data_IF_543121541414
#
_entry.id   IF_543121541414
#
_cell.length_a   1.000
_cell.length_b   1.000
_cell.length_c   1.000
_cell.angle_alpha   90.00
_cell.angle_beta   90.00
_cell.angle_gamma   90.00
#
_symmetry.space_group_name_H-M   'P 1'
#
loop_
_entity.id
_entity.type
_entity.pdbx_description
1 polymer ?
#
# COMPACT_ATOMS: atom_id res chain seq x y z
N UNK A 1 -0.64 1.99 -19.88
CA UNK A 1 -1.39 1.78 -18.42
C UNK A 1 -1.97 2.87 -17.73
N UNK A 2 -3.62 3.17 -18.24
CA UNK A 2 -4.60 4.30 -17.66
C UNK A 2 -5.72 3.38 -16.14
N UNK A 3 -5.33 2.26 -16.12
CA UNK A 3 -6.32 1.73 -15.79
C UNK A 3 -6.00 1.41 -14.28
N UNK A 4 -5.10 2.29 -13.77
CA UNK A 4 -4.47 2.13 -12.13
C UNK A 4 -4.80 3.75 -11.84
N UNK A 5 -4.92 4.38 -12.60
CA UNK A 5 -4.97 5.85 -12.14
C UNK A 5 -6.58 6.37 -11.81
N UNK A 6 -7.52 5.66 -12.03
CA UNK A 6 -9.09 5.64 -10.95
C UNK A 6 -8.78 5.62 -9.18
N UNK A 7 -7.98 4.86 -9.06
CA UNK A 7 -8.07 4.50 -7.63
C UNK A 7 -7.21 5.30 -6.70
N UNK A 8 -6.20 6.02 -7.41
CA UNK A 8 -5.70 7.22 -6.57
C UNK A 8 -6.81 8.56 -6.51
N UNK A 9 -6.28 8.98 -5.51
CA UNK A 9 -6.89 10.44 -5.43
C UNK A 9 -6.99 11.05 -5.69
N UNK A 10 -7.58 12.63 -6.09
CA UNK A 10 -7.14 13.60 -7.32
C UNK A 10 -6.23 14.60 -6.56
N UNK A 11 -5.82 15.58 -7.64
CA UNK A 11 -4.57 16.35 -6.77
C UNK A 11 -5.90 17.61 -6.39
N UNK A 12 -5.44 18.37 -5.58
CA UNK A 12 -6.18 19.48 -5.21
C UNK A 12 -5.62 20.75 -5.50
N UNK A 13 -5.46 20.99 -7.36
CA UNK A 13 -4.65 22.20 -7.69
C UNK A 13 -3.17 22.07 -8.08
N UNK A 14 -2.18 20.66 -7.47
CA UNK A 14 -1.10 20.59 -7.55
C UNK A 14 -0.48 19.48 -8.40
N UNK A 15 0.33 19.53 -9.47
CA UNK A 15 0.67 18.30 -10.58
C UNK A 15 0.75 17.67 -10.03
N UNK A 16 0.72 16.35 -9.69
CA UNK A 16 1.18 15.49 -8.88
C UNK A 16 2.59 14.72 -10.10
N UNK A 17 3.53 14.07 -8.76
CA UNK A 17 4.55 13.74 -9.29
C UNK A 17 3.75 12.45 -10.24
N UNK A 18 4.05 11.82 -11.11
CA UNK A 18 4.09 10.58 -11.81
C UNK A 18 3.44 9.31 -10.70
N UNK A 19 2.47 9.69 -10.03
CA UNK A 19 1.45 8.11 -9.43
C UNK A 19 2.40 6.83 -10.02
N UNK A 20 2.45 6.36 -11.52
CA UNK A 20 3.08 5.00 -11.68
C UNK A 20 4.22 5.06 -11.10
N UNK A 21 5.66 6.31 -11.04
CA UNK A 21 6.65 6.10 -11.20
C UNK A 21 6.27 5.70 -9.37
N UNK A 22 5.99 6.27 -8.32
CA UNK A 22 5.99 6.44 -7.06
C UNK A 22 5.14 4.87 -6.73
N UNK A 23 3.98 4.13 -7.35
CA UNK A 23 3.74 2.81 -6.67
C UNK A 23 4.71 2.24 -7.55
N UNK A 24 5.59 2.20 -8.53
CA UNK A 24 6.83 1.23 -8.81
C UNK A 24 7.86 1.19 -7.78
N UNK A 25 7.83 2.87 -7.15
CA UNK A 25 8.73 2.84 -5.95
C UNK A 25 8.49 1.80 -5.27
N UNK A 26 7.40 1.78 -4.18
CA UNK A 26 6.69 1.29 -3.49
C UNK A 26 6.73 -0.41 -3.73
N UNK A 27 6.46 -0.41 -4.97
CA UNK A 27 6.62 -2.07 -5.10
C UNK A 27 7.92 -2.81 -4.80
N UNK A 28 9.06 -1.64 -5.60
CA UNK A 28 10.30 -2.30 -5.78
C UNK A 28 10.59 -2.08 -3.90
N UNK A 29 10.49 -1.89 -2.95
CA UNK A 29 11.23 -1.81 -1.85
C UNK A 29 10.49 -2.70 -1.29
N UNK A 30 9.25 -3.21 -1.23
CA UNK A 30 8.05 -3.73 -0.66
C UNK A 30 9.05 -5.23 -1.11
N UNK A 31 9.19 -5.53 -2.37
CA UNK A 31 9.73 -6.56 -3.57
C UNK A 31 11.01 -7.18 -2.47
N UNK A 32 11.54 -6.77 -2.22
CA UNK A 32 12.88 -6.39 -1.91
C UNK A 32 13.52 -6.25 -0.62
N UNK A 33 12.36 -6.43 0.32
CA UNK A 33 12.52 -5.96 1.68
C UNK A 33 14.04 -4.95 2.04
N UNK A 34 13.36 -3.52 0.95
CA UNK A 34 14.36 -2.70 1.68
C UNK A 34 14.12 -1.59 2.79
N UNK A 35 14.70 -0.97 3.02
CA UNK A 35 14.71 0.53 4.19
C UNK A 35 14.07 1.20 2.87
N UNK A 36 13.02 2.25 3.29
CA UNK A 36 12.70 3.22 2.21
C UNK A 36 13.74 4.50 2.09
N UNK A 37 14.64 4.27 2.81
CA UNK A 37 16.26 5.27 2.23
C UNK A 37 16.71 4.66 1.17
N UNK A 38 16.88 3.37 0.57
CA UNK A 38 17.65 2.32 0.10
C UNK A 38 16.42 2.64 -1.27
N UNK A 39 15.52 3.17 -1.50
CA UNK A 39 14.31 2.89 -2.39
C UNK A 39 15.58 3.93 -3.44
N UNK A 40 15.61 3.12 -4.64
CA UNK A 40 15.72 3.67 -6.08
C UNK A 40 15.88 4.69 -6.52
N UNK A 41 16.63 6.07 -6.66
CA UNK A 41 16.36 7.39 -6.72
C UNK A 41 15.73 7.83 -7.98
N UNK A 42 15.54 6.74 -9.19
CA UNK A 42 14.79 6.81 -10.20
C UNK A 42 13.36 7.14 -10.13
N UNK A 43 12.90 6.33 -8.78
CA UNK A 43 11.59 6.24 -8.48
C UNK A 43 10.63 7.85 -7.61
N UNK A 44 12.22 8.60 -7.37
CA UNK A 44 11.93 9.94 -6.82
C UNK A 44 12.42 9.93 -5.36
N UNK A 45 12.38 10.59 -4.61
CA UNK A 45 12.70 11.28 -3.06
C UNK A 45 12.09 9.85 -2.02
N UNK A 46 12.54 9.33 -1.18
CA UNK A 46 12.26 8.22 -0.68
C UNK A 46 11.41 8.46 0.55
N UNK A 47 11.12 9.79 0.81
CA UNK A 47 10.24 10.34 2.23
C UNK A 47 9.01 10.34 1.09
N UNK A 48 8.82 10.88 -0.17
CA UNK A 48 7.94 10.89 -0.52
C UNK A 48 6.87 9.89 -1.15
N UNK A 49 7.99 8.65 -0.96
CA UNK A 49 7.47 7.02 -1.69
C UNK A 49 6.95 6.46 -0.18
N UNK A 50 7.69 6.73 0.65
CA UNK A 50 7.24 6.33 2.00
C UNK A 50 5.64 7.12 2.28
N UNK A 51 5.66 8.55 2.55
CA UNK A 51 4.74 9.37 2.88
C UNK A 51 3.07 9.08 1.53
N UNK A 52 3.71 8.62 0.65
CA UNK A 52 2.62 8.16 -0.23
C UNK A 52 1.78 6.83 -0.21
N UNK A 53 2.66 5.92 -0.08
CA UNK A 53 2.42 4.41 0.64
C UNK A 53 1.48 4.26 1.93
N UNK A 54 1.91 5.35 2.95
CA UNK A 54 1.00 5.49 4.48
C UNK A 54 0.04 6.01 4.06
N UNK A 55 0.25 7.29 3.42
CA UNK A 55 -1.52 8.02 3.14
C UNK A 55 -2.46 6.93 2.25
N UNK A 56 -2.01 6.43 1.10
CA UNK A 56 -2.57 5.58 0.44
C UNK A 56 -3.17 4.68 0.74
N UNK A 57 -2.14 3.41 2.02
CA UNK A 57 -2.81 2.67 2.89
C UNK A 57 -3.74 3.11 3.74
N UNK A 58 -3.74 4.12 4.40
CA UNK A 58 -4.65 4.79 5.15
C UNK A 58 -6.32 5.04 4.39
N UNK A 59 -6.02 5.28 3.20
CA UNK A 59 -7.53 5.60 1.95
C UNK A 59 -7.67 4.27 2.01
N UNK A 60 -7.19 3.32 1.89
CA UNK A 60 -7.81 2.09 1.48
C UNK A 60 -7.63 2.11 -0.71
N UNK A 61 -6.50 2.61 -0.67
CA UNK A 61 -6.19 2.83 -2.17
C UNK A 61 -5.40 1.32 -2.08
N UNK A 62 -4.76 0.69 -1.74
CA UNK A 62 -4.55 -0.68 -2.42
C UNK A 62 -5.72 -1.53 -2.26
N UNK A 63 -6.11 -1.61 -1.12
CA UNK A 63 -7.58 -2.93 -1.09
C UNK A 63 -8.43 -2.54 -2.05
N UNK A 64 -8.75 -1.51 -2.70
CA UNK A 64 -9.61 -1.15 -3.96
C UNK A 64 -8.94 -2.14 -5.19
N UNK A 65 -7.53 -1.16 -5.24
CA UNK A 65 -7.03 -2.02 -6.31
C UNK A 65 -6.95 -3.59 -6.64
N UNK A 66 -6.81 -4.26 -5.49
CA UNK A 66 -6.52 -5.77 -5.20
C UNK A 66 -8.01 -6.52 -4.99
N UNK A 67 -8.75 -5.91 -4.76
CA UNK A 67 -10.40 -6.55 -5.08
C UNK A 67 -10.72 -6.16 -6.10
N UNK A 68 -10.43 -5.04 -6.97
CA UNK A 68 -11.23 -5.16 -8.11
C UNK A 68 -10.14 -6.42 -9.38
N UNK A 69 -8.85 -6.39 -9.08
CA UNK A 69 -8.12 -7.34 -9.74
C UNK A 69 -8.40 -8.51 -9.23
N UNK A 70 -8.47 -9.04 -8.31
CA UNK A 70 -9.45 -10.41 -7.60
C UNK A 70 -10.31 -10.57 -8.39
N UNK A 71 -11.72 -9.62 -8.45
CA UNK A 71 -13.04 -9.58 -9.18
C UNK A 71 -12.55 -9.91 -10.83
N UNK A 72 -12.22 -9.48 -11.17
CA UNK A 72 -11.49 -9.33 -12.61
C UNK A 72 -11.23 -10.73 -12.95
N UNK A 73 -10.54 -12.02 -11.74
CA UNK A 73 -9.68 -13.28 -11.68
C UNK A 73 -11.09 -13.90 -11.75
N UNK A 74 -12.12 -14.00 -11.26
CA UNK A 74 -13.05 -14.99 -10.76
C UNK A 74 -13.19 -15.16 -9.33
N UNK A 75 -14.13 -16.27 -9.54
CA UNK A 75 -13.66 -17.04 -7.72
C UNK A 75 -12.25 -18.19 -8.22
N UNK A 76 -11.67 -17.80 -7.08
CA UNK A 76 -9.82 -17.94 -6.85
C UNK A 76 -10.00 -19.56 -6.88
N UNK A 77 -9.78 -20.58 -7.19
CA UNK A 77 -10.21 -22.02 -7.36
C UNK A 77 -9.17 -22.43 -5.76
N UNK A 78 -8.43 -21.61 -4.73
CA UNK A 78 -7.90 -21.76 -3.55
C UNK A 78 -7.41 -20.68 -3.37
N UNK A 79 -7.69 -20.26 -1.89
CA UNK A 79 -7.31 -19.04 -1.26
C UNK A 79 -6.01 -19.23 -0.12
N UNK A 80 -5.11 -18.79 -0.50
CA UNK A 80 -3.79 -18.61 0.76
C UNK A 80 -3.62 -17.66 1.44
N UNK A 81 -3.62 -17.90 2.53
CA UNK A 81 -3.31 -16.67 3.28
C UNK A 81 -1.90 -17.15 4.31
N UNK A 82 -0.81 -16.30 3.65
CA UNK A 82 0.00 -16.05 4.60
C UNK A 82 0.38 -14.78 5.32
N UNK A 83 1.03 -15.29 6.92
CA UNK A 83 0.78 -14.49 7.74
C UNK A 83 2.40 -14.16 8.55
N UNK A 84 3.33 -13.20 8.09
CA UNK A 84 4.71 -12.80 8.90
C UNK A 84 4.58 -12.54 10.13
N UNK A 85 4.58 -13.64 11.28
CA UNK A 85 4.82 -12.66 12.60
C UNK A 85 6.02 -13.03 13.07
N UNK A 86 6.50 -11.26 13.20
CA UNK A 86 7.66 -10.84 14.03
C UNK A 86 7.20 -10.80 15.79
N UNK A 87 8.17 -11.19 16.84
CA UNK A 87 7.57 -10.86 17.89
C UNK A 87 8.65 -9.48 18.13
N UNK A 88 7.70 -8.64 18.65
CA UNK A 88 8.74 -7.28 18.83
C UNK A 88 9.36 -6.92 20.21
N UNK A 89 10.16 -6.39 20.38
CA UNK A 89 10.40 -6.08 22.16
C UNK A 89 9.11 -4.98 22.61
N UNK A 90 8.95 -5.08 23.55
CA UNK A 90 7.76 -3.89 23.99
C UNK A 90 7.77 -2.61 23.99
N UNK A 91 8.98 -2.26 23.00
CA UNK A 91 9.27 -0.41 23.09
C UNK A 91 9.09 -0.82 21.85
N UNK A 92 9.13 -1.22 20.93
CA UNK A 92 9.03 -1.30 19.38
C UNK A 92 7.83 -2.02 19.43
N UNK A 93 6.75 -2.72 20.30
CA UNK A 93 5.37 -3.02 20.34
C UNK A 93 4.36 -1.82 20.87
N UNK A 94 5.17 -0.94 21.86
CA UNK A 94 3.66 0.52 21.95
C UNK A 94 3.59 0.84 20.62
N UNK A 95 2.46 1.28 21.05
CA UNK A 95 1.29 1.38 20.09
C UNK A 95 1.86 3.26 19.61
N UNK A 96 1.72 2.84 18.45
CA UNK A 96 1.86 3.98 17.27
C UNK A 96 0.60 5.07 18.00
N UNK A 97 1.29 6.19 18.17
CA UNK A 97 0.38 7.57 19.14
C UNK A 97 -0.69 7.98 17.89
N UNK A 98 -1.90 6.86 18.46
CA UNK A 98 -3.19 7.25 17.28
C UNK A 98 -3.63 5.59 16.87
N UNK A 99 -2.89 4.70 17.30
CA UNK A 99 -3.86 3.26 17.01
C UNK A 99 -3.68 2.83 15.75
N UNK A 100 -2.70 3.27 14.66
CA UNK A 100 -2.51 2.99 13.26
C UNK A 100 -2.06 1.83 12.87
N UNK A 101 -3.17 1.12 12.53
CA UNK A 101 -3.60 -0.01 11.49
C UNK A 101 -3.33 0.51 10.08
N UNK A 102 -2.74 -0.26 9.39
CA UNK A 102 -3.70 -0.10 7.93
C UNK A 102 -5.01 -0.50 7.61
N UNK A 103 -5.84 -0.39 6.61
CA UNK A 103 -6.70 -0.73 6.39
C UNK A 103 -7.11 -2.36 6.02
N UNK A 104 -7.43 -3.08 6.92
CA UNK A 104 -7.75 -4.56 6.41
C UNK A 104 -9.13 -4.92 5.38
N UNK A 105 -8.29 -5.88 4.76
CA UNK A 105 -8.94 -6.21 3.54
C UNK A 105 -9.68 -7.44 3.72
N UNK A 106 -11.12 -7.59 4.53
CA UNK A 106 -11.59 -8.64 5.06
C UNK A 106 -12.82 -8.69 5.99
N UNK A 107 -13.06 -7.26 6.28
CA UNK A 107 -14.05 -7.67 7.32
C UNK A 107 -15.74 -8.08 6.91
N UNK A 108 -16.20 -8.90 7.46
CA UNK A 108 -17.38 -9.72 7.07
C UNK A 108 -18.63 -8.52 6.52
N UNK A 109 -19.21 -7.84 5.54
CA UNK A 109 -20.73 -7.29 5.38
C UNK A 109 -21.31 -7.60 5.94
N UNK A 110 -21.85 -6.65 7.09
CA UNK A 110 -23.07 -7.55 8.01
C UNK A 110 -23.80 -7.09 7.36
N UNK A 111 -25.30 -8.14 6.93
CA UNK A 111 -26.31 -8.50 6.55
C UNK A 111 -27.52 -7.59 7.27
#
# INVERSE_FOLDING_TARGET
MRWIEPFFPLSDGIPRVDDRRIVSGIVYVIKHGLMWRDAPKGYGPHKTIYNRFIRWSKMGVFNRRFSELAGEAGEPDAIMIDATHLKAHRTAASLLKGGLFPDVSGVPRAG
#
